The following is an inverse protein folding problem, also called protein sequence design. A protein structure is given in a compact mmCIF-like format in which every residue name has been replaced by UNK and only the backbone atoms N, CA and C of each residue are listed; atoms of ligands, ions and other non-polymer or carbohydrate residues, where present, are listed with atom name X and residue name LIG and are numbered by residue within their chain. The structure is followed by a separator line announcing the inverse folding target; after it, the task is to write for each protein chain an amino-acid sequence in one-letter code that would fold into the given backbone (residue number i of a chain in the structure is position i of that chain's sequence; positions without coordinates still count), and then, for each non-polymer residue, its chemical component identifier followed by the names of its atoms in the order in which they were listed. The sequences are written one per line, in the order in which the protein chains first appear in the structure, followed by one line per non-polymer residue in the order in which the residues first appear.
data_IF_277122468791
#
_entry.id   IF_277122468791
#
_cell.length_a   1.000
_cell.length_b   1.000
_cell.length_c   1.000
_cell.angle_alpha   90.00
_cell.angle_beta   90.00
_cell.angle_gamma   90.00
#
_symmetry.space_group_name_H-M   'P 1'
#
loop_
_entity.id
_entity.type
_entity.pdbx_description
1 polymer ?
#
# COMPACT_ATOMS: atom_id res chain seq x y z
N UNK A 1 45.01 3.61 24.79
CA UNK A 1 44.97 2.98 23.59
C UNK A 1 44.07 1.72 24.35
N UNK A 2 42.94 1.29 23.73
CA UNK A 2 41.70 0.25 23.61
C UNK A 2 40.78 0.34 22.83
N UNK A 3 41.20 -0.02 21.56
CA UNK A 3 39.86 -0.28 20.49
C UNK A 3 39.13 -0.97 20.98
N UNK A 4 37.84 -0.97 21.15
CA UNK A 4 37.10 -2.25 21.55
C UNK A 4 36.44 -2.18 19.92
N UNK A 5 36.28 -3.51 19.40
CA UNK A 5 35.72 -4.14 18.38
C UNK A 5 34.81 -4.01 18.23
N UNK A 6 33.90 -3.26 16.96
CA UNK A 6 32.91 -3.22 16.48
C UNK A 6 32.41 -5.05 16.22
N UNK A 7 32.21 -5.77 16.79
CA UNK A 7 31.24 -6.63 16.53
C UNK A 7 30.12 -6.53 15.53
N UNK A 8 30.20 -6.72 14.40
CA UNK A 8 29.55 -6.89 13.17
C UNK A 8 28.90 -8.61 13.34
N UNK A 9 27.42 -8.75 14.30
CA UNK A 9 26.84 -9.33 14.37
C UNK A 9 25.20 -8.87 13.14
N UNK A 10 25.90 -9.96 11.57
CA UNK A 10 24.64 -10.37 10.54
C UNK A 10 23.40 -10.26 11.51
N UNK A 11 22.65 -9.02 11.42
CA UNK A 11 21.29 -9.38 11.55
C UNK A 11 20.53 -10.02 10.28
N UNK A 12 20.19 -11.71 10.79
CA UNK A 12 19.76 -12.21 9.79
C UNK A 12 18.15 -11.60 8.88
N UNK A 13 18.15 -11.23 7.57
CA UNK A 13 16.88 -11.06 7.19
C UNK A 13 15.72 -12.31 7.06
N UNK A 14 14.90 -11.94 8.63
CA UNK A 14 13.85 -13.07 9.10
C UNK A 14 13.45 -12.89 7.19
N UNK A 15 13.09 -13.97 7.12
CA UNK A 15 12.33 -14.58 5.73
C UNK A 15 10.56 -14.27 6.71
N UNK A 16 9.82 -13.46 5.43
CA UNK A 16 8.37 -12.57 5.60
C UNK A 16 7.30 -13.45 5.49
N UNK A 17 6.78 -13.84 6.55
CA UNK A 17 5.88 -14.49 7.37
C UNK A 17 4.33 -15.25 6.07
N UNK A 18 4.62 -14.81 5.05
CA UNK A 18 3.94 -15.67 4.02
C UNK A 18 4.27 -16.65 3.12
N UNK A 19 5.15 -17.04 3.54
CA UNK A 19 5.96 -17.96 2.10
C UNK A 19 5.07 -19.22 2.89
N UNK A 20 4.14 -19.61 3.47
CA UNK A 20 2.94 -20.51 3.78
C UNK A 20 1.76 -20.59 3.14
N UNK A 21 1.73 -20.88 1.92
CA UNK A 21 0.05 -21.22 1.20
C UNK A 21 0.35 -22.56 0.96
N UNK A 22 -0.38 -23.41 1.65
CA UNK A 22 -0.12 -24.97 1.50
C UNK A 22 -0.99 -24.95 -0.03
N UNK A 23 -0.25 -25.75 -0.49
CA UNK A 23 -0.70 -26.38 -2.39
C UNK A 23 -1.02 -27.36 -1.59
N UNK A 24 -2.72 -27.27 -1.82
CA UNK A 24 -3.34 -28.79 -1.21
C UNK A 24 -3.64 -29.42 -2.76
N UNK A 25 -3.06 -30.13 -2.85
CA UNK A 25 -3.56 -30.91 -4.19
C UNK A 25 -4.78 -31.27 -3.89
N UNK A 26 -5.82 -30.97 -5.04
CA UNK A 26 -6.82 -31.67 -5.37
C UNK A 26 -6.96 -33.01 -6.02
N UNK A 27 -6.68 -34.00 -5.12
CA UNK A 27 -6.95 -35.20 -5.60
C UNK A 27 -8.00 -36.17 -5.54
N UNK A 28 -8.76 -37.03 -6.61
CA UNK A 28 -10.26 -36.39 -6.82
C UNK A 28 -10.56 -38.00 -5.53
N UNK A 29 -12.08 -37.42 -5.17
CA UNK A 29 -12.85 -38.14 -4.54
C UNK A 29 -14.53 -38.17 -4.63
N UNK A 30 -14.85 -39.29 -5.64
CA UNK A 30 -16.38 -38.99 -6.22
C UNK A 30 -17.33 -39.63 -5.19
N UNK A 31 -18.38 -38.43 -5.36
CA UNK A 31 -19.63 -39.27 -5.04
C UNK A 31 -20.23 -39.23 -3.36
N UNK A 32 -20.75 -38.34 -2.64
CA UNK A 32 -22.16 -38.67 -2.36
C UNK A 32 -22.86 -37.31 -1.89
N UNK A 33 -24.15 -37.14 -1.82
CA UNK A 33 -24.54 -35.91 -1.65
C UNK A 33 -24.54 -35.02 -0.39
N UNK A 34 -24.70 -33.86 -0.80
CA UNK A 34 -24.42 -32.78 0.78
C UNK A 34 -24.31 -31.39 0.17
N UNK A 35 -25.08 -30.74 0.02
CA UNK A 35 -25.34 -29.20 -0.97
C UNK A 35 -24.63 -28.16 0.35
N UNK A 36 -23.11 -28.61 0.18
CA UNK A 36 -21.88 -27.35 0.75
C UNK A 36 -22.77 -26.08 0.10
N UNK A 37 -23.39 -25.17 0.41
CA UNK A 37 -23.68 -24.16 0.53
C UNK A 37 -22.25 -23.34 1.05
N UNK A 38 -21.46 -23.19 0.21
CA UNK A 38 -19.98 -22.24 0.07
C UNK A 38 -20.17 -20.69 0.39
N UNK A 39 -19.67 -20.52 1.59
CA UNK A 39 -20.03 -19.29 1.73
C UNK A 39 -19.26 -18.25 1.12
N UNK A 40 -19.30 -17.43 0.22
CA UNK A 40 -18.91 -16.24 -1.23
C UNK A 40 -18.55 -15.31 0.24
N UNK A 41 -17.42 -15.02 0.81
CA UNK A 41 -17.30 -13.98 2.02
C UNK A 41 -16.66 -12.97 0.75
N UNK A 42 -17.88 -12.40 -0.07
CA UNK A 42 -17.59 -11.29 -0.72
C UNK A 42 -17.23 -10.20 -0.13
N UNK A 43 -16.20 -10.07 0.54
CA UNK A 43 -15.24 -8.88 0.53
C UNK A 43 -15.45 -7.74 0.86
N UNK A 44 -16.62 -6.87 0.87
CA UNK A 44 -16.89 -5.22 0.37
C UNK A 44 -15.28 -4.54 0.68
N UNK A 45 -15.11 -3.99 -0.12
CA UNK A 45 -13.70 -3.05 0.04
C UNK A 45 -14.67 -1.43 0.21
N UNK A 46 -13.91 -1.41 1.39
CA UNK A 46 -14.46 0.02 2.29
C UNK A 46 -14.98 0.76 1.35
N UNK A 47 -16.00 2.06 1.59
CA UNK A 47 -16.26 2.94 0.65
C UNK A 47 -15.76 3.66 0.26
N UNK A 48 -14.15 4.35 0.62
CA UNK A 48 -13.11 5.40 0.26
C UNK A 48 -12.64 4.44 -0.39
N UNK A 49 -12.42 3.34 -0.68
CA UNK A 49 -11.10 2.91 -2.01
C UNK A 49 -12.13 2.90 -3.23
N UNK A 50 -13.11 3.03 -3.42
CA UNK A 50 -14.38 3.68 -4.39
C UNK A 50 -13.93 5.26 -4.71
N UNK A 51 -13.71 5.79 -3.42
CA UNK A 51 -13.21 7.26 -3.86
C UNK A 51 -11.54 7.60 -4.29
N UNK A 52 -11.34 6.73 -4.58
CA UNK A 52 -9.68 7.13 -5.00
C UNK A 52 -9.29 6.40 -6.46
N UNK A 53 -10.11 7.04 -7.40
CA UNK A 53 -9.64 7.11 -9.23
C UNK A 53 -8.26 5.86 -9.33
N UNK A 54 -8.55 4.49 -10.11
CA UNK A 54 -7.28 3.62 -10.19
C UNK A 54 -6.83 4.14 -11.49
N UNK A 55 -6.42 5.21 -12.03
CA UNK A 55 -5.85 5.15 -13.19
C UNK A 55 -4.44 5.50 -12.64
N UNK A 56 -3.78 6.31 -13.79
CA UNK A 56 -2.11 6.39 -13.93
C UNK A 56 -1.65 7.35 -12.67
N UNK A 57 -0.73 6.17 -11.94
CA UNK A 57 -0.53 6.59 -10.75
C UNK A 57 -0.89 6.20 -9.50
N UNK A 58 -2.00 5.69 -9.61
CA UNK A 58 -2.51 4.91 -8.71
C UNK A 58 -1.56 4.02 -7.81
N UNK A 59 -1.13 3.10 -8.44
CA UNK A 59 -0.27 1.80 -7.58
C UNK A 59 0.99 2.50 -7.20
N UNK A 60 1.26 4.03 -7.62
CA UNK A 60 2.41 4.33 -6.63
C UNK A 60 2.08 5.06 -5.61
N UNK A 61 1.00 5.68 -5.56
CA UNK A 61 0.31 6.28 -4.51
C UNK A 61 -0.10 4.97 -3.25
N UNK A 62 -0.34 4.20 -3.96
CA UNK A 62 -0.94 2.71 -2.96
C UNK A 62 0.15 2.52 -2.32
N UNK A 63 1.21 2.22 -2.99
CA UNK A 63 2.86 1.44 -2.63
C UNK A 63 3.32 2.73 -1.40
N UNK A 64 3.38 3.94 -1.94
CA UNK A 64 3.94 4.78 -1.07
C UNK A 64 3.69 4.71 -0.11
N UNK A 65 1.91 5.22 -0.03
CA UNK A 65 1.03 6.00 0.66
C UNK A 65 0.97 5.30 1.81
N UNK A 66 0.68 3.98 1.32
CA UNK A 66 0.38 2.75 2.60
C UNK A 66 1.60 2.52 3.83
N UNK A 67 2.52 3.17 3.54
CA UNK A 67 3.31 2.65 4.45
C UNK A 67 3.66 2.66 6.10
N UNK A 68 3.02 3.93 6.00
CA UNK A 68 2.55 4.60 7.63
C UNK A 68 1.26 4.54 8.55
N UNK A 69 0.23 4.78 7.13
CA UNK A 69 -1.08 4.67 7.46
C UNK A 69 -1.95 4.25 5.95
N UNK A 70 -3.35 4.75 6.70
CA UNK A 70 -4.21 4.20 5.37
C UNK A 70 -4.40 5.47 4.42
N UNK A 71 -4.80 5.41 2.86
CA UNK A 71 -5.57 6.25 2.35
C UNK A 71 -6.41 7.21 2.15
N UNK A 72 -6.70 6.79 3.63
CA UNK A 72 -8.65 7.18 4.20
C UNK A 72 -8.17 8.96 3.76
N UNK A 73 -6.79 9.12 4.85
CA UNK A 73 -6.21 10.90 4.77
C UNK A 73 -6.58 11.98 3.28
N UNK A 74 -6.27 11.17 2.50
CA UNK A 74 -6.56 11.34 0.68
C UNK A 74 -7.83 12.30 0.53
N UNK A 75 -8.89 10.82 0.83
CA UNK A 75 -10.11 11.16 0.54
C UNK A 75 -10.57 11.87 1.60
N UNK A 76 -10.35 12.47 2.57
CA UNK A 76 -11.02 13.02 3.20
C UNK A 76 -10.10 14.68 3.47
N UNK A 77 -8.94 14.80 2.78
CA UNK A 77 -8.58 16.59 2.35
C UNK A 77 -9.49 17.45 1.91
N UNK A 78 -10.05 18.75 1.82
CA UNK A 78 -9.91 19.62 0.80
C UNK A 78 -9.20 19.50 -0.43
N UNK A 79 -8.38 18.75 -0.44
CA UNK A 79 -7.64 18.75 -1.88
C UNK A 79 -6.26 19.82 -1.56
N UNK A 80 -5.59 19.91 -2.55
CA UNK A 80 -4.72 20.94 -2.16
C UNK A 80 -3.79 21.06 -4.21
N UNK A 81 -3.29 22.29 -3.74
CA UNK A 81 -2.26 22.14 -5.06
C UNK A 81 -1.39 21.78 -5.77
N UNK A 82 -0.35 21.23 -6.60
CA UNK A 82 0.64 20.41 -6.92
C UNK A 82 1.61 21.08 -6.50
N UNK A 83 2.25 22.18 -5.19
CA UNK A 83 3.25 22.78 -5.31
C UNK A 83 2.88 21.92 -3.54
N UNK A 84 1.50 22.41 -3.43
CA UNK A 84 0.81 22.20 -2.00
C UNK A 84 1.24 20.28 -1.21
N UNK A 85 0.99 19.66 -2.26
CA UNK A 85 0.86 18.14 -2.19
C UNK A 85 2.17 17.90 -1.80
N UNK A 86 3.08 18.33 -2.91
CA UNK A 86 4.56 18.56 -2.61
C UNK A 86 4.77 18.39 -1.15
N UNK A 87 4.74 19.65 -0.52
CA UNK A 87 5.35 20.12 0.94
C UNK A 87 4.73 18.94 1.43
N UNK A 88 3.30 18.51 1.66
CA UNK A 88 2.33 18.06 2.29
C UNK A 88 2.89 16.24 2.53
N UNK A 89 3.30 15.96 0.77
CA UNK A 89 3.80 14.61 1.38
C UNK A 89 5.52 14.63 1.71
N UNK A 90 6.19 15.19 1.25
CA UNK A 90 7.54 15.59 2.11
C UNK A 90 7.61 15.41 3.74
N UNK A 91 6.53 16.09 4.18
CA UNK A 91 5.82 15.69 5.78
C UNK A 91 6.09 14.17 6.18
N UNK A 92 5.35 13.92 5.31
CA UNK A 92 4.93 12.60 6.03
C UNK A 92 5.69 11.35 5.59
N UNK A 93 6.60 11.67 4.69
CA UNK A 93 7.65 10.55 3.78
C UNK A 93 9.11 11.18 3.56
N UNK A 94 9.99 10.50 2.87
CA UNK A 94 11.33 10.74 2.75
C UNK A 94 11.40 10.57 0.76
N UNK A 95 10.52 10.52 0.54
CA UNK A 95 10.44 10.75 -1.35
C UNK A 95 10.96 11.71 -1.77
N UNK A 96 11.32 13.07 -0.78
CA UNK A 96 12.26 13.86 -2.10
C UNK A 96 13.94 13.20 -2.47
N UNK A 97 14.16 12.32 -1.29
CA UNK A 97 15.44 11.47 -1.94
C UNK A 97 14.93 10.46 -3.24
N UNK A 98 13.82 10.72 -3.59
CA UNK A 98 13.61 9.92 -5.16
C UNK A 98 12.48 10.54 -5.87
N UNK A 99 12.97 11.52 -6.42
CA UNK A 99 12.69 13.10 -7.19
C UNK A 99 11.61 12.31 -8.09
N UNK A 100 11.79 11.81 -8.87
CA UNK A 100 10.80 11.07 -10.08
C UNK A 100 9.46 10.52 -9.53
N UNK A 101 9.67 9.38 -8.19
CA UNK A 101 8.27 9.09 -7.68
C UNK A 101 7.81 10.40 -6.77
N UNK A 102 8.57 10.92 -6.56
CA UNK A 102 7.63 11.97 -5.71
C UNK A 102 6.36 13.21 -6.32
N UNK A 103 7.26 13.27 -7.67
CA UNK A 103 6.78 13.75 -8.94
C UNK A 103 5.27 13.14 -9.31
N UNK A 104 5.82 12.02 -9.56
CA UNK A 104 4.88 10.86 -10.12
C UNK A 104 3.45 10.80 -9.18
N UNK A 105 3.81 10.89 -7.72
CA UNK A 105 2.64 11.07 -6.93
C UNK A 105 2.23 12.27 -6.73
N UNK A 106 2.96 13.37 -6.49
CA UNK A 106 2.47 14.78 -6.17
C UNK A 106 1.74 14.88 -7.80
N UNK A 107 1.55 14.98 -9.27
CA UNK A 107 0.85 14.49 -10.39
C UNK A 107 -0.25 13.78 -10.26
N UNK A 108 -0.37 12.63 -9.71
CA UNK A 108 -1.41 11.88 -9.58
C UNK A 108 -2.49 12.69 -8.17
N UNK A 109 -2.09 13.04 -7.19
CA UNK A 109 -2.32 13.58 -6.19
C UNK A 109 -3.21 14.82 -6.43
N UNK A 110 -2.56 16.25 -7.41
CA UNK A 110 -3.17 17.49 -7.65
C UNK A 110 -3.89 17.14 -8.82
N UNK A 111 -4.06 16.36 -9.91
CA UNK A 111 -5.09 15.91 -10.94
C UNK A 111 -6.39 15.02 -10.05
N UNK A 112 -6.27 14.67 -9.23
CA UNK A 112 -7.34 13.47 -8.55
C UNK A 112 -8.33 14.72 -7.28
N UNK A 113 -7.15 14.97 -6.72
CA UNK A 113 -7.68 15.80 -5.35
C UNK A 113 -7.17 17.22 -5.08
N UNK A 114 -7.42 18.28 -6.58
CA UNK A 114 -7.26 19.83 -6.54
C UNK A 114 -7.74 20.48 -5.88
N UNK A 115 -7.72 21.58 -5.13
CA UNK A 115 -8.13 22.47 -3.79
C UNK A 115 -9.79 22.47 -4.32
N UNK A 116 -10.91 22.37 -3.00
CA UNK A 116 -12.25 23.24 -3.11
C UNK A 116 -12.38 24.25 -3.65
N UNK A 117 -13.56 24.41 -4.31
CA UNK A 117 -13.91 25.52 -5.18
C UNK A 117 -14.50 26.79 -4.05
#
# INVERSE_FOLDING_TARGET
MRKHDRQMTARAVAAAPWANVPRTSVLGGALLGGAVLGSIVLGAAPAWAAKIPRDAGYARVKIECTRCHRLDNIVQSEGFTAPDWRDFVVEMTDLERRPAVLEEIVGYLARNFPPDD
#
